data_IF_210304155769
#
_entry.id   IF_210304155769
#
_cell.length_a   1.000
_cell.length_b   1.000
_cell.length_c   1.000
_cell.angle_alpha   90.00
_cell.angle_beta   90.00
_cell.angle_gamma   90.00
#
_symmetry.space_group_name_H-M   'P 1'
#
loop_
_entity.id
_entity.type
_entity.pdbx_description
1 polymer ?
#
# COMPACT_ATOMS: atom_id res chain seq x y z
N UNK A 1 6.51 -7.28 12.14
CA UNK A 1 5.59 -6.34 12.53
C UNK A 1 3.93 -5.66 11.74
N UNK A 2 4.64 -5.76 9.82
CA UNK A 2 3.18 -5.76 9.35
C UNK A 2 2.11 -7.02 9.33
N UNK A 3 3.14 -8.32 9.16
CA UNK A 3 1.73 -9.00 9.16
C UNK A 3 1.00 -9.37 10.80
N UNK A 4 1.23 -8.95 11.63
CA UNK A 4 0.90 -8.81 12.49
C UNK A 4 -0.34 -7.08 12.83
N UNK A 5 0.02 -6.39 12.25
CA UNK A 5 -0.33 -4.86 11.69
C UNK A 5 -1.48 -5.83 10.77
N UNK A 6 -1.49 -6.16 10.11
CA UNK A 6 -2.75 -7.02 9.08
C UNK A 6 -3.67 -8.42 9.25
N UNK A 7 -3.16 -8.99 10.43
CA UNK A 7 -3.52 -10.36 11.28
C UNK A 7 -3.55 -11.55 9.85
N UNK A 8 -2.19 -11.20 9.29
CA UNK A 8 -1.65 -12.25 8.42
C UNK A 8 -2.09 -11.60 7.07
N UNK A 9 -2.47 -10.63 7.04
CA UNK A 9 -2.61 -10.13 5.25
C UNK A 9 -4.53 -10.81 5.33
N UNK A 10 -5.23 -10.72 5.77
CA UNK A 10 -6.48 -11.78 6.02
C UNK A 10 -7.64 -10.20 5.07
N UNK A 11 -7.52 -9.15 5.45
CA UNK A 11 -8.49 -8.28 5.08
C UNK A 11 -7.84 -7.46 3.79
N UNK A 12 -8.12 -8.50 2.43
CA UNK A 12 -7.67 -7.81 1.06
C UNK A 12 -8.62 -6.53 0.77
N UNK A 13 -8.64 -5.23 0.72
CA UNK A 13 -8.90 -3.85 0.56
C UNK A 13 -9.01 -3.74 -1.15
N UNK A 14 -8.16 -4.07 -1.83
CA UNK A 14 -8.60 -4.12 -3.09
C UNK A 14 -7.02 -4.70 -3.79
N UNK A 15 -7.25 -5.25 -4.98
CA UNK A 15 -5.92 -5.80 -5.83
C UNK A 15 -5.90 -4.59 -7.15
N UNK A 16 -4.64 -4.49 -7.55
CA UNK A 16 -4.15 -4.12 -8.93
C UNK A 16 -3.21 -4.23 -9.35
N UNK A 17 -2.55 -4.05 -10.57
CA UNK A 17 -1.44 -4.31 -11.78
C UNK A 17 -0.23 -4.41 -10.30
N UNK A 18 -0.51 -4.11 -8.95
CA UNK A 18 1.10 -3.62 -8.74
C UNK A 18 1.12 -4.23 -7.10
N UNK A 19 0.23 -5.35 -7.15
CA UNK A 19 -0.33 -6.33 -5.87
C UNK A 19 -1.58 -5.84 -4.84
N UNK A 20 -1.86 -6.22 -3.89
CA UNK A 20 -2.86 -6.34 -3.25
C UNK A 20 -2.40 -5.35 -2.28
N UNK A 21 -3.69 -4.59 -1.55
CA UNK A 21 -4.25 -3.57 -0.18
C UNK A 21 -4.47 -4.16 0.25
N UNK A 22 -4.38 -4.19 1.93
CA UNK A 22 -4.44 -5.05 3.12
C UNK A 22 -4.84 -3.61 4.23
N UNK A 23 -5.95 -4.40 4.91
CA UNK A 23 -6.45 -3.50 6.12
C UNK A 23 -5.31 -3.38 7.22
N UNK A 24 -4.94 -3.16 7.92
CA UNK A 24 -3.76 -2.98 9.19
C UNK A 24 -3.90 -2.08 10.61
N UNK A 25 -3.33 -2.50 11.57
CA UNK A 25 -3.33 -1.81 12.91
C UNK A 25 -2.27 -1.75 13.21
N UNK A 26 -1.73 -0.71 13.36
CA UNK A 26 0.07 -0.22 13.76
C UNK A 26 -0.43 -0.65 15.22
N UNK A 27 0.63 -1.42 16.16
CA UNK A 27 0.15 -2.02 17.53
C UNK A 27 0.49 -0.87 18.40
N UNK A 28 1.33 -0.56 18.00
CA UNK A 28 2.16 0.82 19.12
C UNK A 28 1.46 1.74 19.08
N UNK A 29 0.29 2.52 18.01
CA UNK A 29 -0.10 3.71 17.72
C UNK A 29 -1.55 3.43 17.84
N UNK A 30 -2.24 2.34 17.36
CA UNK A 30 -3.36 2.01 17.22
C UNK A 30 -4.09 3.39 15.69
N UNK A 31 -3.37 3.60 14.92
CA UNK A 31 -3.39 3.69 13.55
C UNK A 31 -3.92 2.94 12.72
N UNK A 32 -5.25 3.08 11.96
CA UNK A 32 -5.34 1.92 11.03
C UNK A 32 -4.61 2.29 9.91
N UNK A 33 -4.05 1.52 9.11
CA UNK A 33 -3.16 1.75 7.94
C UNK A 33 -3.59 0.47 6.42
N UNK A 34 -3.15 1.18 5.61
CA UNK A 34 -3.83 0.20 4.35
C UNK A 34 -2.28 0.02 3.88
N UNK A 35 -2.25 -1.19 4.05
CA UNK A 35 -0.51 -1.72 3.75
C UNK A 35 -0.89 -2.25 2.01
N UNK A 36 -0.18 -1.88 1.22
CA UNK A 36 0.49 -2.33 -0.27
C UNK A 36 1.22 -3.12 -0.29
N UNK A 37 1.11 -4.60 -0.38
CA UNK A 37 2.01 -5.74 -0.79
C UNK A 37 2.43 -5.97 -1.91
N UNK A 38 3.18 -5.74 -3.11
CA UNK A 38 3.89 -5.75 -4.41
C UNK A 38 4.06 -7.43 -4.20
N UNK A 39 3.74 -8.01 -5.41
CA UNK A 39 4.08 -9.03 -5.81
C UNK A 39 5.59 -9.12 -6.21
N UNK A 40 6.30 -10.04 -5.52
CA UNK A 40 7.70 -9.62 -6.50
C UNK A 40 7.31 -10.80 -7.50
N UNK A 41 7.09 -10.20 -8.77
CA UNK A 41 7.05 -10.79 -10.08
C UNK A 41 8.22 -9.64 -11.11
N UNK A 42 9.26 -9.93 -11.26
CA UNK A 42 10.43 -9.19 -12.11
C UNK A 42 10.97 -7.85 -11.70
N UNK A 43 11.72 -8.07 -12.61
CA UNK A 43 12.66 -6.08 -12.18
C UNK A 43 11.39 -4.82 -12.68
N UNK A 44 10.37 -5.51 -13.77
CA UNK A 44 9.01 -4.68 -14.19
C UNK A 44 8.46 -4.15 -12.97
N UNK A 45 7.87 -4.96 -12.04
CA UNK A 45 7.26 -4.65 -11.03
C UNK A 45 7.73 -3.86 -10.22
N UNK A 46 9.02 -3.49 -9.76
CA UNK A 46 9.94 -2.45 -8.87
C UNK A 46 9.78 -0.71 -9.94
N UNK A 47 9.84 -0.96 -11.26
CA UNK A 47 9.64 -0.12 -12.01
C UNK A 47 8.49 0.29 -11.96
N UNK A 48 7.10 -0.29 -12.01
CA UNK A 48 5.98 0.46 -12.07
C UNK A 48 5.57 0.26 -10.92
N UNK A 49 6.07 0.13 -10.05
CA UNK A 49 5.64 0.62 -8.54
C UNK A 49 5.89 2.17 -8.35
N UNK A 50 7.49 2.26 -8.65
CA UNK A 50 7.94 3.42 -8.67
C UNK A 50 7.46 4.31 -9.72
N UNK A 51 6.86 4.08 -10.59
CA UNK A 51 5.87 4.87 -11.84
C UNK A 51 4.50 5.28 -10.71
N UNK A 52 3.69 4.50 -10.54
CA UNK A 52 2.86 4.59 -9.53
C UNK A 52 3.14 5.50 -8.86
N UNK A 53 3.78 4.97 -7.65
CA UNK A 53 4.50 6.13 -6.78
C UNK A 53 4.93 7.88 -7.29
N UNK A 54 5.44 7.77 -8.25
CA UNK A 54 5.88 9.35 -8.74
C UNK A 54 4.65 9.72 -9.35
N UNK A 55 3.62 9.25 -9.60
CA UNK A 55 2.20 9.50 -10.18
C UNK A 55 1.35 10.17 -9.23
N UNK A 56 1.29 9.33 -8.05
CA UNK A 56 0.90 10.15 -6.71
C UNK A 56 1.71 11.01 -6.17
N UNK A 57 2.77 11.06 -6.20
CA UNK A 57 3.68 12.21 -5.43
C UNK A 57 3.15 13.73 -6.67
N UNK A 58 3.55 13.33 -7.66
CA UNK A 58 2.46 14.70 -9.12
C UNK A 58 1.07 15.23 -9.05
N UNK A 59 -0.02 13.99 -8.40
CA UNK A 59 -1.42 14.30 -8.24
C UNK A 59 -1.55 14.99 -6.86
N UNK A 60 -0.51 15.47 -5.77
CA UNK A 60 -0.75 16.52 -4.79
C UNK A 60 -0.90 17.72 -5.22
N UNK A 61 -0.96 18.18 -6.62
CA UNK A 61 -1.84 19.22 -6.96
C UNK A 61 -2.66 19.51 -7.19
N UNK A 62 -3.95 18.40 -7.43
CA UNK A 62 -4.88 17.88 -7.27
C UNK A 62 -5.42 16.92 -6.88
N UNK A 63 -5.69 16.98 -5.48
CA UNK A 63 -6.53 15.81 -5.09
C UNK A 63 -5.93 14.87 -4.26
N UNK A 64 -5.51 14.42 -2.80
CA UNK A 64 -5.52 13.29 -2.44
C UNK A 64 -5.71 13.00 -0.69
N UNK A 65 -6.36 12.12 -0.34
CA UNK A 65 -6.97 12.50 1.04
C UNK A 65 -5.61 11.74 2.06
N UNK A 66 -5.38 12.96 3.10
CA UNK A 66 -4.41 12.56 3.73
C UNK A 66 -4.60 11.06 4.22
N UNK A 67 -3.95 10.23 4.84
CA UNK A 67 -3.94 9.40 5.29
C UNK A 67 -2.72 9.09 6.79
N UNK A 68 -4.01 9.48 7.63
CA UNK A 68 -3.23 9.54 9.03
C UNK A 68 -2.71 8.57 9.83
#
# INVERSE_FOLDING_TARGET
ELYGATKGFKEELGKGGFGSVYKGVLSRSRIEVALKRVLHGSKQGVREFVAEISSLGRMRHRIMVQLH
#
